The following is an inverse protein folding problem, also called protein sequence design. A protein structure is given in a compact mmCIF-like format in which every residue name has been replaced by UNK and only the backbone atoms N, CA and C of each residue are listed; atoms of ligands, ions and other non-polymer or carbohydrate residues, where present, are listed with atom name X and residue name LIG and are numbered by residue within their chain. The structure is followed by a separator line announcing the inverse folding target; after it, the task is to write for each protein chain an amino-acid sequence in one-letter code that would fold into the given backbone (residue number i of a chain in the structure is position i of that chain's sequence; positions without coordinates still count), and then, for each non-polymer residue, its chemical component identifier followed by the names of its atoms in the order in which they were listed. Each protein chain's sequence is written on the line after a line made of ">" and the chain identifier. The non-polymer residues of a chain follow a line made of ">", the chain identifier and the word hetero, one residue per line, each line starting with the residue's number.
data_IF_517041506078
#
_entry.id   IF_517041506078
#
_cell.length_a   1.000
_cell.length_b   1.000
_cell.length_c   1.000
_cell.angle_alpha   90.00
_cell.angle_beta   90.00
_cell.angle_gamma   90.00
#
_symmetry.space_group_name_H-M   'P 1'
#
loop_
_entity.id
_entity.type
_entity.pdbx_description
1 polymer ?
#
# COMPACT_ATOMS: atom_id res chain seq x y z
N UNK A 1 30.72 -15.35 -14.40
CA UNK A 1 29.30 -14.33 -14.98
C UNK A 1 28.48 -15.28 -14.15
N UNK A 2 28.15 -16.71 -14.03
CA UNK A 2 27.02 -17.00 -13.61
C UNK A 2 26.70 -16.93 -11.60
N UNK A 3 27.71 -16.84 -11.31
CA UNK A 3 27.71 -15.80 -9.92
C UNK A 3 27.47 -14.92 -9.95
N UNK A 4 27.49 -13.61 -10.65
CA UNK A 4 27.23 -12.20 -10.57
C UNK A 4 25.33 -11.90 -11.15
N UNK A 5 25.31 -12.96 -12.21
CA UNK A 5 23.86 -13.05 -12.37
C UNK A 5 23.06 -13.51 -11.28
N UNK A 6 23.65 -14.43 -10.60
CA UNK A 6 22.92 -14.84 -8.85
C UNK A 6 22.95 -13.84 -8.22
N UNK A 7 23.89 -13.28 -7.83
CA UNK A 7 23.94 -12.18 -6.84
C UNK A 7 23.06 -10.97 -7.26
N UNK A 8 22.73 -10.30 -8.62
CA UNK A 8 21.86 -9.41 -9.07
C UNK A 8 20.57 -9.64 -9.01
N UNK A 9 20.11 -11.14 -9.09
CA UNK A 9 19.05 -11.74 -8.94
C UNK A 9 18.77 -11.50 -7.78
N UNK A 10 19.39 -11.93 -6.56
CA UNK A 10 19.28 -11.65 -5.08
C UNK A 10 19.21 -10.43 -5.10
N UNK A 11 19.56 -9.15 -5.35
CA UNK A 11 19.94 -7.82 -5.23
C UNK A 11 18.33 -6.93 -5.30
N UNK A 12 17.41 -7.76 -7.08
CA UNK A 12 16.30 -7.23 -6.75
C UNK A 12 15.31 -7.42 -6.36
N UNK A 13 15.52 -9.01 -5.56
CA UNK A 13 14.06 -9.51 -4.46
C UNK A 13 14.06 -8.55 -3.12
N UNK A 14 14.78 -7.37 -2.99
CA UNK A 14 15.12 -6.51 -1.99
C UNK A 14 14.15 -5.57 -2.25
N UNK A 15 13.44 -5.03 -3.48
CA UNK A 15 12.79 -3.87 -3.93
C UNK A 15 11.26 -4.27 -2.87
N UNK A 16 11.00 -4.66 -2.56
CA UNK A 16 9.50 -5.07 -2.08
C UNK A 16 9.14 -4.67 -0.81
N UNK A 17 8.41 -3.30 -0.49
CA UNK A 17 7.44 -2.66 0.51
C UNK A 17 7.60 -1.39 0.41
N UNK A 18 7.29 -0.85 -0.39
CA UNK A 18 6.91 0.79 -0.71
C UNK A 18 5.23 0.99 0.30
N UNK A 19 5.08 1.19 1.21
CA UNK A 19 3.87 1.81 2.05
C UNK A 19 2.88 2.88 0.72
N UNK A 20 2.31 2.52 0.62
CA UNK A 20 0.85 3.16 -0.08
C UNK A 20 0.29 4.20 0.49
N UNK A 21 -0.02 4.06 1.79
CA UNK A 21 -0.03 5.22 2.27
C UNK A 21 0.47 6.17 2.90
N UNK A 22 0.24 7.89 2.82
CA UNK A 22 1.43 8.78 2.94
C UNK A 22 1.16 9.38 4.12
N UNK A 23 2.40 9.82 4.60
CA UNK A 23 2.28 9.97 6.39
C UNK A 23 1.53 11.63 5.96
N UNK A 24 0.89 12.06 5.22
CA UNK A 24 -0.64 13.20 4.91
C UNK A 24 -2.10 12.74 5.34
N UNK A 25 -2.08 11.33 4.80
CA UNK A 25 -3.15 10.80 5.07
C UNK A 25 -3.55 9.98 6.65
N UNK A 26 -2.89 9.80 7.32
CA UNK A 26 -2.86 9.53 8.65
C UNK A 26 -3.48 10.17 9.90
N UNK A 27 -4.30 9.39 10.29
CA UNK A 27 -4.80 10.10 11.62
C UNK A 27 -4.47 10.38 12.53
N UNK A 28 -4.84 11.61 13.44
CA UNK A 28 -4.52 12.01 14.54
C UNK A 28 -4.78 10.80 15.76
N UNK A 29 -6.07 10.16 15.78
CA UNK A 29 -6.36 9.35 16.75
C UNK A 29 -6.15 7.92 16.01
N UNK A 30 -4.97 7.08 17.13
CA UNK A 30 -4.98 5.44 16.55
C UNK A 30 -5.73 4.55 16.52
N UNK A 31 -6.83 4.92 17.21
CA UNK A 31 -8.10 3.60 17.00
C UNK A 31 -8.30 4.50 15.99
N UNK A 32 -8.59 5.46 15.51
CA UNK A 32 -9.26 5.66 14.60
C UNK A 32 -8.50 5.34 12.91
N UNK A 33 -7.49 5.68 13.08
CA UNK A 33 -6.16 5.26 12.03
C UNK A 33 -6.23 3.87 11.76
N UNK A 34 -6.03 2.62 13.17
CA UNK A 34 -5.98 1.52 12.82
C UNK A 34 -7.46 0.66 12.29
N UNK A 35 -8.66 1.66 12.78
CA UNK A 35 -9.84 0.95 11.99
C UNK A 35 -9.51 1.21 10.87
N UNK A 36 -9.46 2.48 9.61
CA UNK A 36 -9.28 2.90 9.04
C UNK A 36 -8.43 1.89 7.79
N UNK A 37 -7.23 1.40 8.49
CA UNK A 37 -6.50 0.06 8.21
C UNK A 37 -6.69 -0.90 8.04
N UNK A 38 -7.66 -1.51 8.41
CA UNK A 38 -8.32 -2.91 8.46
C UNK A 38 -9.75 -2.98 7.21
N UNK A 39 -9.97 -1.42 7.39
CA UNK A 39 -10.86 -1.35 6.26
C UNK A 39 -10.69 -0.89 5.05
N UNK A 40 -9.37 -0.35 5.19
CA UNK A 40 -8.49 -0.41 3.75
C UNK A 40 -7.82 -1.46 2.81
N UNK A 41 -7.70 -2.71 4.11
CA UNK A 41 -7.37 -4.29 3.62
C UNK A 41 -7.89 -4.78 3.08
N UNK A 42 -9.63 -4.84 3.13
CA UNK A 42 -10.59 -5.24 2.96
C UNK A 42 -10.73 -4.65 1.47
N UNK A 43 -10.82 -3.37 1.00
CA UNK A 43 -11.42 -2.53 0.21
C UNK A 43 -10.13 -3.34 -1.37
N UNK A 44 -10.98 -3.54 -2.34
CA UNK A 44 -10.27 -3.67 -3.33
C UNK A 44 -10.01 -2.76 -4.77
N UNK A 45 -8.92 -2.47 -4.97
CA UNK A 45 -8.97 -1.46 -6.21
C UNK A 45 -9.59 -2.09 -7.65
N UNK A 46 -10.50 -1.29 -8.16
CA UNK A 46 -10.82 -2.06 -9.60
C UNK A 46 -10.31 -1.41 -10.85
N UNK A 47 -9.10 -0.83 -10.39
CA UNK A 47 -8.13 -0.32 -11.55
C UNK A 47 -6.85 -0.83 -11.66
N UNK A 48 -6.65 -1.77 -10.69
CA UNK A 48 -5.10 -2.32 -10.06
C UNK A 48 -5.34 -4.25 -9.50
N UNK A 49 -5.34 -4.96 -10.31
CA UNK A 49 -5.89 -6.09 -10.76
C UNK A 49 -6.00 -6.68 -9.14
N UNK A 50 -7.07 -5.94 -8.24
CA UNK A 50 -7.89 -6.59 -7.09
C UNK A 50 -7.09 -6.28 -6.24
N UNK A 51 -5.53 -5.93 -6.36
CA UNK A 51 -4.91 -5.07 -4.55
C UNK A 51 -6.12 -4.36 -3.99
N UNK A 52 -5.47 -4.47 -2.54
CA UNK A 52 -6.09 -3.70 -1.68
C UNK A 52 -5.82 -3.03 -1.70
N UNK A 53 -6.79 -1.41 -1.30
CA UNK A 53 -6.40 -0.27 -1.24
C UNK A 53 -5.27 0.58 -0.38
N UNK A 54 -4.92 -0.59 0.52
CA UNK A 54 -3.86 -0.32 1.36
C UNK A 54 -2.65 -0.53 1.05
N UNK A 55 -2.49 -1.59 -0.37
CA UNK A 55 -1.08 -1.75 -0.86
C UNK A 55 -0.89 -0.88 -2.38
N UNK A 56 -1.91 -0.55 -2.88
CA UNK A 56 -1.99 0.19 -4.02
C UNK A 56 -1.80 1.51 -4.24
N UNK A 57 -1.03 1.95 -5.28
CA UNK A 57 -0.25 3.43 -5.46
C UNK A 57 -1.26 4.00 -6.58
N UNK A 58 -2.05 3.29 -6.77
CA UNK A 58 -3.09 4.11 -8.12
C UNK A 58 -3.63 5.09 -7.25
N UNK A 59 -4.13 6.23 -8.28
CA UNK A 59 -4.52 7.10 -7.51
C UNK A 59 -6.07 7.21 -7.07
N UNK A 60 -6.90 6.24 -7.66
CA UNK A 60 -8.01 6.04 -7.18
C UNK A 60 -7.94 5.18 -5.65
N UNK A 61 -6.66 4.58 -5.44
CA UNK A 61 -6.20 4.25 -3.89
C UNK A 61 -6.63 4.98 -3.05
N UNK A 62 -6.09 5.80 -3.47
CA UNK A 62 -5.43 7.25 -2.68
C UNK A 62 -6.83 7.71 -2.13
N UNK A 63 -7.47 8.54 -3.20
CA UNK A 63 -8.92 8.84 -3.12
C UNK A 63 -9.90 8.07 -2.00
N UNK A 64 -10.04 6.91 -2.72
CA UNK A 64 -11.00 5.93 -1.62
C UNK A 64 -10.09 6.08 0.04
N UNK A 65 -9.03 5.73 0.10
CA UNK A 65 -8.43 5.83 1.50
C UNK A 65 -8.86 7.04 2.46
N UNK A 66 -8.52 8.06 1.80
CA UNK A 66 -9.08 9.48 2.11
C UNK A 66 -10.55 9.28 2.81
N UNK A 67 -11.64 8.64 1.46
CA UNK A 67 -12.99 8.92 1.85
C UNK A 67 -13.19 7.55 3.12
N UNK A 68 -11.98 7.02 3.31
CA UNK A 68 -12.54 6.01 4.88
C UNK A 68 -12.03 6.45 5.93
N UNK A 69 -10.87 7.74 5.50
CA UNK A 69 -10.24 8.30 7.19
C UNK A 69 -11.42 9.16 7.45
N UNK A 70 -12.34 10.01 6.36
CA UNK A 70 -13.31 10.94 6.81
C UNK A 70 -14.45 10.25 7.14
N UNK A 71 -14.54 8.92 7.54
CA UNK A 71 -16.08 8.64 7.94
C UNK A 71 -15.80 7.35 8.77
#
# INVERSE_FOLDING_TARGET
>A
MRRIIALSLLWLSLIGAAFAVEPDEVLADAALEQRARIISRELRCVVCQSQSIDDSNAPLAKDMRIIVRER
#
